data_IF_251461137456
#
_entry.id   IF_251461137456
#
_cell.length_a   1.000
_cell.length_b   1.000
_cell.length_c   1.000
_cell.angle_alpha   90.00
_cell.angle_beta   90.00
_cell.angle_gamma   90.00
#
_symmetry.space_group_name_H-M   'P 1'
#
loop_
_entity.id
_entity.type
_entity.pdbx_description
1 polymer ?
#
# COMPACT_ATOMS: atom_id res chain seq x y z
N UNK A 1 12.08 11.69 -10.83
CA UNK A 1 11.86 11.56 -8.90
C UNK A 1 11.45 10.35 -8.75
N UNK A 2 11.67 9.57 -7.27
CA UNK A 2 10.95 8.60 -6.76
C UNK A 2 10.32 9.47 -5.33
N UNK A 3 9.26 9.26 -4.95
CA UNK A 3 8.78 9.10 -3.01
C UNK A 3 8.86 8.08 -2.62
N UNK A 4 9.27 8.05 -1.42
CA UNK A 4 9.68 6.98 -0.73
C UNK A 4 9.41 7.03 0.63
N UNK A 5 9.28 6.15 2.11
CA UNK A 5 9.17 6.63 3.31
C UNK A 5 10.55 6.02 3.77
N UNK A 6 10.92 6.33 5.04
CA UNK A 6 12.37 6.22 5.64
C UNK A 6 11.68 5.74 6.82
N UNK A 7 12.49 5.36 8.07
CA UNK A 7 12.35 4.77 9.19
C UNK A 7 11.61 5.39 10.30
N UNK A 8 12.01 7.03 9.65
CA UNK A 8 11.82 8.58 10.29
C UNK A 8 10.41 8.36 10.49
N UNK A 9 9.42 7.95 9.68
CA UNK A 9 8.00 7.88 9.72
C UNK A 9 8.02 9.28 8.86
N UNK A 10 8.72 9.40 7.77
CA UNK A 10 8.42 10.89 7.26
C UNK A 10 8.46 10.29 5.46
N UNK A 11 8.07 11.44 4.48
CA UNK A 11 8.24 10.54 2.94
C UNK A 11 9.70 11.93 2.43
N UNK A 12 10.22 11.04 1.79
CA UNK A 12 10.83 11.67 1.17
C UNK A 12 11.05 11.81 -0.13
N UNK A 13 11.51 12.87 -0.88
CA UNK A 13 11.79 12.86 -2.35
C UNK A 13 12.86 12.67 -3.00
N UNK A 14 13.29 11.75 -3.79
CA UNK A 14 14.86 11.48 -4.02
C UNK A 14 14.94 12.70 -5.69
N UNK A 15 15.83 13.22 -5.67
CA UNK A 15 16.33 13.89 -6.42
C UNK A 15 17.70 13.18 -7.56
N UNK A 16 17.65 12.69 -8.58
CA UNK A 16 18.72 11.84 -9.04
C UNK A 16 19.71 12.76 -9.71
N UNK A 17 19.41 14.20 -9.91
CA UNK A 17 20.19 15.33 -10.16
C UNK A 17 21.26 15.76 -9.24
N UNK A 18 20.96 15.97 -8.07
CA UNK A 18 21.46 15.87 -7.15
C UNK A 18 22.37 15.06 -6.16
N UNK A 19 21.54 13.72 -6.37
CA UNK A 19 21.84 12.46 -5.85
C UNK A 19 21.65 12.45 -4.57
N UNK A 20 20.39 12.89 -3.81
CA UNK A 20 20.42 13.77 -2.60
C UNK A 20 18.61 13.11 -2.32
N UNK A 21 18.25 12.91 -1.15
CA UNK A 21 16.74 12.88 -0.85
C UNK A 21 16.50 14.49 0.28
N UNK A 22 15.35 14.81 0.20
CA UNK A 22 14.57 15.88 1.06
C UNK A 22 13.09 14.65 1.27
N UNK A 23 13.61 16.04 2.63
CA UNK A 23 11.68 15.83 3.01
C UNK A 23 10.86 16.44 2.17
N UNK A 24 9.74 15.73 1.67
CA UNK A 24 8.57 16.30 1.33
C UNK A 24 7.70 17.46 1.80
N UNK A 25 8.34 18.07 2.30
CA UNK A 25 7.73 19.54 3.15
C UNK A 25 7.82 20.54 2.57
N UNK A 26 6.95 21.80 1.87
CA UNK A 26 6.97 22.75 1.52
C UNK A 26 6.86 23.92 2.60
N UNK A 27 6.40 23.29 4.12
CA UNK A 27 6.74 24.34 4.80
C UNK A 27 8.06 25.17 5.19
N UNK A 28 8.16 26.21 5.27
CA UNK A 28 9.16 26.84 6.20
C UNK A 28 9.05 26.91 7.26
N UNK A 29 10.15 26.54 7.96
CA UNK A 29 10.37 26.53 9.49
C UNK A 29 9.63 24.92 9.89
N UNK A 30 9.64 24.16 9.06
CA UNK A 30 9.01 22.79 9.78
C UNK A 30 10.48 22.29 10.41
N UNK A 31 9.47 22.04 11.67
CA UNK A 31 10.89 20.61 12.07
C UNK A 31 10.90 19.10 12.07
N UNK A 32 10.00 19.07 11.30
CA UNK A 32 9.49 18.11 10.20
C UNK A 32 9.42 16.32 11.60
N UNK A 33 8.50 16.84 12.61
CA UNK A 33 8.23 16.07 13.44
C UNK A 33 7.36 14.48 12.94
N UNK A 34 7.76 13.63 12.76
CA UNK A 34 6.66 12.35 12.48
C UNK A 34 5.99 12.27 13.53
N UNK A 35 4.90 11.42 12.74
CA UNK A 35 3.58 10.71 13.74
C UNK A 35 4.62 9.87 15.14
N UNK A 36 3.70 10.44 15.95
CA UNK A 36 3.93 9.36 17.18
C UNK A 36 2.17 9.74 17.79
N UNK A 37 1.84 8.40 18.29
CA UNK A 37 0.78 8.38 19.10
C UNK A 37 0.29 9.06 20.03
N UNK A 38 1.65 9.29 21.16
CA UNK A 38 1.36 9.78 22.46
C UNK A 38 1.73 11.05 22.50
N UNK A 39 3.03 11.65 21.46
CA UNK A 39 3.36 13.03 21.59
C UNK A 39 3.00 13.82 20.23
N UNK A 40 2.97 13.00 19.30
CA UNK A 40 2.73 13.73 17.81
C UNK A 40 1.29 13.31 17.43
N UNK A 41 0.30 12.97 17.69
CA UNK A 41 -0.82 12.10 16.96
C UNK A 41 -1.30 12.42 15.93
N UNK A 42 -0.79 14.44 15.45
CA UNK A 42 -1.73 15.00 14.83
C UNK A 42 -0.24 16.25 13.84
N UNK A 43 0.43 15.47 12.93
CA UNK A 43 1.28 15.72 12.89
C UNK A 43 1.47 17.18 11.73
N UNK A 44 2.02 18.22 12.19
CA UNK A 44 1.71 19.56 11.08
C UNK A 44 2.62 19.71 10.38
N UNK A 45 3.23 18.73 9.61
CA UNK A 45 4.75 18.81 9.01
C UNK A 45 3.91 17.87 8.09
N UNK A 46 3.98 18.27 6.62
CA UNK A 46 3.19 17.57 5.37
C UNK A 46 3.89 16.27 5.07
N UNK A 47 5.50 16.28 5.08
CA UNK A 47 5.80 15.32 4.85
C UNK A 47 5.65 14.31 6.02
N UNK A 48 4.95 14.11 7.05
CA UNK A 48 4.98 13.02 8.32
C UNK A 48 3.96 12.43 7.98
N UNK A 49 3.84 10.63 8.06
CA UNK A 49 2.81 9.88 8.06
C UNK A 49 1.69 10.55 9.13
N UNK A 50 0.54 9.89 8.81
CA UNK A 50 -0.59 10.18 9.86
C UNK A 50 -0.78 8.53 10.21
N UNK A 51 -1.74 8.57 11.65
CA UNK A 51 -2.24 6.85 11.63
C UNK A 51 -2.33 5.75 10.89
N UNK A 52 -2.74 6.45 9.75
CA UNK A 52 -3.44 5.66 8.37
C UNK A 52 -2.18 5.36 7.72
N UNK A 53 -1.03 5.42 7.57
CA UNK A 53 0.01 5.58 6.84
C UNK A 53 1.83 5.19 7.87
N UNK A 54 1.44 5.08 9.23
CA UNK A 54 2.58 5.06 9.64
C UNK A 54 2.93 3.49 9.67
N UNK A 55 2.18 2.86 9.65
CA UNK A 55 2.65 1.25 9.60
C UNK A 55 2.75 0.57 8.15
N UNK A 56 2.10 1.15 7.44
CA UNK A 56 1.89 0.88 5.69
C UNK A 56 1.67 1.95 4.61
N UNK A 57 2.74 2.44 4.76
CA UNK A 57 2.44 3.59 3.23
C UNK A 57 3.07 2.85 1.79
N UNK A 58 2.90 2.67 0.82
CA UNK A 58 3.42 3.03 -0.52
C UNK A 58 3.04 3.93 -1.00
N UNK A 59 4.26 4.91 -0.88
CA UNK A 59 3.64 6.17 -2.29
C UNK A 59 4.15 5.65 -3.35
N UNK A 60 3.14 6.31 -4.58
CA UNK A 60 3.16 6.17 -5.80
C UNK A 60 3.02 7.87 -6.79
N UNK A 61 4.11 8.00 -7.85
CA UNK A 61 3.63 9.14 -8.75
C UNK A 61 2.74 8.66 -9.80
N UNK A 62 1.74 9.52 -9.95
CA UNK A 62 0.94 9.62 -10.86
C UNK A 62 0.63 10.99 -11.44
N UNK A 63 1.37 11.38 -12.09
CA UNK A 63 0.83 13.18 -13.46
C UNK A 63 1.48 14.21 -11.83
N UNK A 64 0.90 15.01 -11.49
CA UNK A 64 1.10 16.03 -10.19
C UNK A 64 1.25 15.42 -8.99
N UNK A 65 0.40 14.58 -8.75
CA UNK A 65 -0.03 13.69 -7.64
C UNK A 65 0.97 12.47 -7.09
N UNK A 66 1.38 12.74 -5.47
CA UNK A 66 1.61 11.33 -4.82
C UNK A 66 0.56 11.42 -4.10
N UNK A 67 0.12 9.58 -4.58
CA UNK A 67 -1.00 8.56 -3.79
C UNK A 67 0.01 7.76 -2.99
N UNK A 68 -0.57 7.78 -1.43
CA UNK A 68 -0.04 7.42 -0.64
C UNK A 68 -1.25 6.17 -0.37
N UNK A 69 -0.91 4.73 -0.62
CA UNK A 69 -1.59 3.85 -0.03
C UNK A 69 -1.01 3.45 1.11
N UNK A 70 -2.66 3.48 2.26
CA UNK A 70 -2.07 3.20 3.76
C UNK A 70 -2.84 1.91 4.01
N UNK A 71 -3.09 1.80 5.39
CA UNK A 71 -4.10 0.56 6.06
C UNK A 71 -5.05 1.39 7.20
N UNK A 72 -5.99 1.32 6.26
CA UNK A 72 -7.09 2.01 7.79
C UNK A 72 -7.39 1.13 8.89
N UNK A 73 -7.58 -0.54 8.71
CA UNK A 73 -7.57 -1.16 9.64
C UNK A 73 -6.69 -2.95 9.58
N UNK A 74 -7.00 -3.33 10.01
CA UNK A 74 -6.35 -4.59 9.79
C UNK A 74 -7.25 -5.68 8.30
N UNK A 75 -8.04 -4.91 7.76
CA UNK A 75 -8.15 -5.65 6.36
C UNK A 75 -8.47 -4.40 5.10
N UNK A 76 -8.44 -3.31 5.46
CA UNK A 76 -8.97 -2.18 4.85
C UNK A 76 -7.56 -1.46 4.62
N UNK A 77 -7.66 -1.15 3.16
CA UNK A 77 -6.63 0.12 2.69
C UNK A 77 -7.81 1.34 2.76
N UNK A 78 -6.70 2.50 2.72
CA UNK A 78 -7.14 3.88 2.59
C UNK A 78 -6.07 4.30 1.43
N UNK A 79 -6.39 5.64 0.54
CA UNK A 79 -5.87 6.12 -0.55
C UNK A 79 -5.75 7.30 0.07
N UNK A 80 -4.56 8.42 0.00
CA UNK A 80 -4.23 9.67 0.40
C UNK A 80 -4.44 10.01 -0.87
N UNK A 81 -4.12 11.36 -1.51
CA UNK A 81 -3.81 12.07 -2.27
C UNK A 81 -3.19 13.43 -1.91
N UNK A 82 -1.61 13.96 -2.14
CA UNK A 82 -0.76 14.87 -1.99
C UNK A 82 -0.63 15.25 -3.30
N UNK A 83 -0.03 17.02 -3.42
CA UNK A 83 0.83 17.29 -4.50
C UNK A 83 2.24 16.91 -4.48
N UNK A 84 3.04 16.96 -5.28
CA UNK A 84 4.36 16.80 -5.50
C UNK A 84 5.29 17.99 -4.58
N UNK A 85 4.80 18.38 -4.04
CA UNK A 85 5.53 19.46 -3.07
C UNK A 85 5.28 19.15 -1.82
N UNK A 86 4.38 17.67 -1.24
CA UNK A 86 4.11 17.52 -0.23
C UNK A 86 2.67 18.55 0.63
N UNK A 87 2.42 19.17 -0.41
CA UNK A 87 1.35 20.07 0.05
C UNK A 87 -0.28 19.26 0.10
N UNK A 88 -1.43 19.94 0.49
CA UNK A 88 -2.65 19.59 0.76
C UNK A 88 -3.45 17.74 0.82
N UNK A 89 -2.50 17.09 1.31
CA UNK A 89 -3.10 16.09 1.76
C UNK A 89 -3.76 15.88 2.22
N UNK A 90 -5.15 15.02 1.20
CA UNK A 90 -6.30 14.79 1.83
C UNK A 90 -6.94 13.07 1.29
N UNK A 91 -7.64 12.53 2.61
CA UNK A 91 -8.19 11.14 2.28
C UNK A 91 -8.94 11.32 0.62
N UNK A 92 -8.86 10.48 -0.18
CA UNK A 92 -9.89 10.21 -1.05
C UNK A 92 -11.35 9.28 -1.18
N UNK A 93 -10.56 7.81 -0.53
CA UNK A 93 -11.76 6.73 -0.46
C UNK A 93 -10.97 5.69 0.85
N UNK A 94 -11.94 4.54 1.01
CA UNK A 94 -10.70 3.11 1.41
C UNK A 94 -10.99 2.37 0.88
N UNK A 95 -10.25 1.27 0.90
CA UNK A 95 -10.44 0.10 -0.22
C UNK A 95 -11.03 -1.04 0.66
N UNK A 96 -11.74 -1.91 -0.16
CA UNK A 96 -12.25 -3.05 0.95
C UNK A 96 -10.90 -4.04 0.84
N UNK A 97 -9.52 -4.14 0.20
CA UNK A 97 -8.45 -4.77 0.40
C UNK A 97 -7.28 -3.64 1.40
N UNK A 98 -6.26 -4.46 1.50
CA UNK A 98 -4.95 -4.05 1.90
C UNK A 98 -4.53 -4.32 1.06
N UNK A 99 -3.33 -2.92 0.45
CA UNK A 99 -2.33 -2.79 -0.44
C UNK A 99 -1.20 -3.27 0.00
N UNK A 100 -0.30 -4.43 -0.57
CA UNK A 100 0.76 -5.25 -0.20
C UNK A 100 1.95 -4.13 -0.04
N UNK A 101 2.89 -3.50 1.22
CA UNK A 101 3.88 -2.89 1.04
C UNK A 101 4.76 -2.76 1.04
N UNK A 102 5.15 -4.47 0.75
CA UNK A 102 6.17 -4.93 0.05
C UNK A 102 6.47 -4.85 -1.34
N UNK A 103 5.66 -4.94 -1.97
CA UNK A 103 5.56 -4.93 -3.01
C UNK A 103 5.21 -3.68 -4.29
N UNK A 104 5.82 -4.22 -5.11
CA UNK A 104 5.66 -2.68 -6.39
C UNK A 104 4.14 -2.66 -6.59
N UNK A 105 4.02 -1.11 -6.44
CA UNK A 105 3.01 -0.68 -7.23
C UNK A 105 3.21 0.16 -8.27
N UNK A 106 2.52 -0.31 -9.43
CA UNK A 106 2.95 -0.03 -10.98
C UNK A 106 1.89 1.34 -11.12
N UNK A 107 1.93 2.40 -11.63
CA UNK A 107 1.34 3.18 -12.47
C UNK A 107 0.72 3.60 -13.78
N UNK A 108 0.03 3.24 -14.70
CA UNK A 108 0.03 3.81 -15.98
C UNK A 108 -1.52 4.14 -15.67
N UNK A 109 -1.57 5.64 -16.99
CA UNK A 109 -2.57 6.13 -17.28
C UNK A 109 -3.59 6.43 -15.85
N UNK A 110 -3.19 7.04 -14.61
CA UNK A 110 -4.25 6.40 -13.81
C UNK A 110 -5.06 5.14 -13.35
N UNK A 111 -4.23 4.54 -13.84
CA UNK A 111 -4.71 3.26 -13.09
C UNK A 111 -3.34 2.51 -12.65
N UNK A 112 -3.80 2.30 -10.72
CA UNK A 112 -2.64 1.65 -9.98
C UNK A 112 -2.51 0.06 -10.48
N UNK A 113 -1.96 -0.70 -10.38
CA UNK A 113 -1.90 -1.89 -10.24
C UNK A 113 -0.82 -2.69 -9.14
N UNK A 114 -1.58 -3.73 -8.23
CA UNK A 114 -1.10 -3.16 -6.63
C UNK A 114 -1.27 -4.89 -6.24
N UNK A 115 -0.77 -5.66 -5.73
CA UNK A 115 -0.70 -6.58 -4.75
C UNK A 115 -1.89 -6.10 -3.78
N UNK A 116 -3.01 -6.87 -3.44
CA UNK A 116 -3.79 -6.66 -2.61
C UNK A 116 -3.55 -8.20 -1.60
N UNK A 117 -4.00 -7.81 0.19
CA UNK A 117 -4.12 -9.43 0.50
C UNK A 117 -5.76 -9.25 1.00
N UNK A 118 -6.87 -10.37 0.53
CA UNK A 118 -8.04 -10.65 0.80
C UNK A 118 -7.98 -11.87 2.23
N UNK A 119 -8.42 -10.88 3.42
CA UNK A 119 -8.45 -12.02 4.64
C UNK A 119 -9.69 -13.37 4.19
N UNK A 120 -8.96 -14.43 4.26
CA UNK A 120 -10.33 -15.67 4.57
C UNK A 120 -11.10 -15.65 5.40
N UNK A 121 -12.32 -15.34 5.70
CA UNK A 121 -12.94 -15.13 6.64
C UNK A 121 -13.89 -16.77 6.72
N UNK A 122 -12.98 -17.57 7.41
CA UNK A 122 -13.66 -19.14 8.30
C UNK A 122 -15.26 -19.16 8.81
N UNK A 123 -16.18 -19.53 8.09
CA UNK A 123 -17.44 -18.94 8.96
C UNK A 123 -17.40 -20.07 10.75
N UNK A 124 -16.37 -20.76 10.44
CA UNK A 124 -16.57 -22.18 11.37
C UNK A 124 -15.36 -21.95 12.53
N UNK A 125 -14.89 -21.02 12.70
CA UNK A 125 -14.00 -20.45 14.19
C UNK A 125 -14.72 -20.07 14.62
N UNK A 126 -15.47 -21.19 15.20
CA UNK A 126 -15.76 -21.24 17.29
C UNK A 126 -14.40 -21.45 17.93
N UNK A 127 -13.67 -20.96 18.53
CA UNK A 127 -12.63 -20.95 19.70
C UNK A 127 -11.28 -21.55 19.44
N UNK A 128 -10.58 -20.81 18.94
CA UNK A 128 -9.50 -21.20 18.78
C UNK A 128 -8.60 -19.91 18.12
N UNK A 129 -7.36 -19.31 18.41
CA UNK A 129 -6.23 -18.34 17.64
C UNK A 129 -5.96 -19.13 16.23
N UNK A 130 -7.37 -19.41 15.73
CA UNK A 130 -7.29 -19.46 14.36
C UNK A 130 -6.18 -18.75 13.30
N UNK A 131 -5.15 -19.14 12.62
CA UNK A 131 -3.87 -18.05 11.82
C UNK A 131 -5.39 -17.72 10.86
N UNK A 132 -5.60 -16.33 10.47
CA UNK A 132 -6.26 -15.32 9.62
C UNK A 132 -5.28 -16.04 8.31
N UNK A 133 -6.17 -16.71 7.42
CA UNK A 133 -5.52 -17.34 5.93
C UNK A 133 -5.52 -16.02 4.85
N UNK A 134 -5.27 -15.02 4.47
CA UNK A 134 -5.31 -14.52 3.81
C UNK A 134 -4.66 -15.22 2.19
N UNK A 135 -5.38 -14.79 1.19
CA UNK A 135 -5.10 -15.10 -0.37
C UNK A 135 -4.61 -13.71 -1.04
N UNK A 136 -3.60 -13.54 -1.52
CA UNK A 136 -3.36 -12.25 -2.13
C UNK A 136 -4.15 -11.99 -3.89
N UNK A 137 -4.00 -11.06 -4.28
CA UNK A 137 -4.77 -11.15 -5.37
C UNK A 137 -3.99 -9.47 -6.14
N UNK A 138 -3.93 -9.30 -7.82
CA UNK A 138 -3.91 -8.43 -8.70
C UNK A 138 -4.99 -7.71 -8.54
N UNK A 139 -5.06 -5.97 -8.17
CA UNK A 139 -5.76 -5.09 -8.75
C UNK A 139 -5.54 -4.25 -9.02
N UNK A 140 -6.24 -3.99 -10.22
CA UNK A 140 -6.38 -2.82 -11.07
C UNK A 140 -7.25 -1.60 -10.30
N UNK A 141 -6.65 -0.79 -9.80
CA UNK A 141 -7.65 0.46 -8.93
C UNK A 141 -7.57 1.58 -9.52
N UNK A 142 -8.50 2.26 -10.14
CA UNK A 142 -8.18 3.49 -10.48
C UNK A 142 -8.42 4.80 -9.06
N UNK A 143 -7.07 5.34 -9.87
CA UNK A 143 -6.74 6.59 -9.19
C UNK A 143 -7.28 7.54 -8.62
N UNK A 144 -8.53 7.79 -9.59
CA UNK A 144 -9.14 9.19 -9.58
C UNK A 144 -10.44 8.91 -8.46
N UNK A 145 -11.47 7.47 -9.08
CA UNK A 145 -12.63 6.65 -8.60
C UNK A 145 -12.66 5.65 -7.69
N UNK A 146 -11.47 5.38 -7.50
CA UNK A 146 -10.97 4.21 -6.23
C UNK A 146 -12.17 2.57 -6.78
N UNK A 147 -12.77 2.76 -8.04
CA UNK A 147 -12.94 1.64 -8.31
C UNK A 147 -11.78 0.76 -8.75
N UNK A 148 -12.01 -0.72 -7.97
CA UNK A 148 -10.94 -1.88 -8.22
C UNK A 148 -11.69 -2.68 -9.12
N UNK A 149 -10.75 -3.76 -9.85
CA UNK A 149 -11.13 -4.88 -10.69
C UNK A 149 -9.72 -5.55 -9.86
N UNK A 150 -10.23 -6.48 -9.43
CA UNK A 150 -9.35 -8.01 -9.70
C UNK A 150 -8.96 -8.34 -10.66
N UNK A 151 -7.97 -8.88 -10.99
CA UNK A 151 -7.17 -9.31 -12.72
C UNK A 151 -6.60 -10.52 -12.66
N UNK A 152 -5.98 -11.02 -11.63
CA UNK A 152 -5.32 -12.21 -11.11
C UNK A 152 -7.01 -13.36 -11.23
N UNK A 153 -6.23 -14.05 -12.02
CA UNK A 153 -7.12 -15.52 -12.13
C UNK A 153 -6.33 -16.50 -11.56
N UNK A 154 -7.06 -16.66 -9.79
CA UNK A 154 -6.45 -17.13 -9.04
C UNK A 154 -7.40 -17.99 -8.38
N UNK A 155 -7.46 -19.29 -7.85
CA UNK A 155 -7.63 -20.58 -7.50
C UNK A 155 -7.66 -20.30 -5.86
N UNK A 156 -9.19 -19.78 -6.00
CA UNK A 156 -9.46 -19.24 -4.31
C UNK A 156 -9.24 -19.95 -3.24
N UNK A 157 -9.11 -21.36 -3.34
CA UNK A 157 -9.43 -22.60 -2.87
C UNK A 157 -7.94 -23.06 -2.76
N UNK A 158 -6.83 -22.34 -3.09
CA UNK A 158 -5.38 -23.04 -2.75
C UNK A 158 -4.23 -20.98 -2.41
N UNK A 159 -4.05 -21.16 -0.79
CA UNK A 159 -3.07 -20.20 -0.75
C UNK A 159 -1.96 -19.60 -1.77
N UNK A 160 -2.09 -18.58 -2.09
CA UNK A 160 -1.40 -18.07 -3.03
C UNK A 160 -0.76 -16.82 -2.10
N UNK A 161 0.48 -17.18 -2.59
CA UNK A 161 1.09 -15.58 -2.33
C UNK A 161 1.70 -14.82 -3.45
N UNK A 162 1.48 -13.77 -3.94
CA UNK A 162 1.54 -13.08 -5.53
C UNK A 162 2.94 -11.82 -5.04
N UNK A 163 3.39 -11.97 -5.63
CA UNK A 163 4.63 -11.36 -6.14
C UNK A 163 4.61 -10.75 -7.69
N UNK A 164 4.17 -9.06 -7.51
CA UNK A 164 3.97 -8.48 -8.48
C UNK A 164 5.49 -7.75 -9.00
N UNK A 165 6.13 -8.53 -10.14
CA UNK A 165 7.46 -8.29 -10.91
C UNK A 165 7.62 -6.87 -11.59
N UNK A 166 7.07 -6.45 -12.18
CA UNK A 166 7.15 -5.63 -13.14
C UNK A 166 6.22 -5.63 -14.24
N UNK A 167 5.70 -4.19 -14.48
CA UNK A 167 4.52 -3.73 -16.03
C UNK A 167 5.94 -3.77 -16.77
N UNK A 168 5.26 -4.14 -18.15
CA UNK A 168 6.21 -4.03 -19.52
C UNK A 168 5.19 -3.63 -20.42
N UNK A 169 4.69 -2.55 -21.00
CA UNK A 169 4.07 -2.40 -21.90
C UNK A 169 2.23 -2.83 -21.63
N UNK A 170 1.45 -3.08 -21.92
CA UNK A 170 0.31 -3.94 -22.02
C UNK A 170 0.40 -5.11 -20.71
N UNK A 171 1.64 -5.77 -20.55
CA UNK A 171 2.19 -6.99 -19.47
C UNK A 171 2.34 -6.83 -18.15
N UNK A 172 1.90 -7.90 -17.53
CA UNK A 172 2.25 -7.66 -15.56
C UNK A 172 3.05 -9.20 -15.59
N UNK A 173 4.04 -8.93 -15.59
CA UNK A 173 4.82 -9.92 -14.70
C UNK A 173 4.56 -9.98 -13.07
N UNK A 174 4.13 -11.34 -12.72
CA UNK A 174 3.98 -11.62 -11.28
C UNK A 174 4.79 -13.49 -11.20
N UNK A 175 5.05 -13.64 -9.95
CA UNK A 175 5.19 -14.87 -9.99
C UNK A 175 4.07 -15.00 -8.55
N UNK A 176 3.45 -16.40 -8.65
CA UNK A 176 2.75 -16.72 -8.00
C UNK A 176 2.94 -18.27 -6.97
N UNK A 177 2.67 -17.85 -5.29
CA UNK A 177 3.66 -18.98 -4.91
C UNK A 177 2.10 -19.82 -4.07
N UNK A 178 2.01 -21.08 -4.17
CA UNK A 178 0.95 -21.96 -3.55
C UNK A 178 1.46 -23.03 -2.29
N UNK A 179 0.82 -23.04 -1.24
CA UNK A 179 0.99 -24.17 -0.57
C UNK A 179 0.42 -25.14 -0.88
N UNK A 180 0.42 -26.04 -1.05
CA UNK A 180 -0.23 -27.38 -1.06
C UNK A 180 -0.29 -27.65 0.30
N UNK A 181 -1.46 -27.69 0.93
CA UNK A 181 -1.89 -28.51 2.58
C UNK A 181 -2.37 -29.38 2.57
N UNK A 182 -0.72 -30.24 3.41
CA UNK A 182 -0.66 -31.22 3.50
C UNK A 182 -1.87 -31.53 3.99
N UNK A 183 -2.24 -33.41 3.66
CA UNK A 183 -3.23 -33.88 3.97
C UNK A 183 -2.78 -34.31 5.76
N UNK A 184 -3.23 -34.21 6.31
CA UNK A 184 -3.06 -34.75 7.67
C UNK A 184 -3.31 -35.84 7.53
N UNK A 185 -2.34 -36.71 7.75
CA UNK A 185 -2.64 -38.10 7.63
C UNK A 185 -3.24 -38.65 8.92
N UNK A 186 -4.52 -39.29 8.77
CA UNK A 186 -5.51 -39.86 9.74
C UNK A 186 -4.92 -40.74 10.44
N UNK A 187 -3.92 -41.04 11.25
CA UNK A 187 -3.55 -41.94 12.21
C UNK A 187 -4.24 -42.57 13.21
#
# INVERSE_FOLDING_TARGET
ASVFTTQDGLLHIFDPNQKSSIVLCNKSNCEHEPYDENTNPDPTCDAALNKDLFFNCVPVISGEYVYLFGQADLSKGVVYREKLDGSGRTKLYNLDYQVEVYNSVYVENGIAYAEAEIPIVKEDNIGGAGSNSNYSVLLAINLESGETKEISDINKEKFHGLLLLEKSGEKLYYVSTYRKLGKKDKD
#
